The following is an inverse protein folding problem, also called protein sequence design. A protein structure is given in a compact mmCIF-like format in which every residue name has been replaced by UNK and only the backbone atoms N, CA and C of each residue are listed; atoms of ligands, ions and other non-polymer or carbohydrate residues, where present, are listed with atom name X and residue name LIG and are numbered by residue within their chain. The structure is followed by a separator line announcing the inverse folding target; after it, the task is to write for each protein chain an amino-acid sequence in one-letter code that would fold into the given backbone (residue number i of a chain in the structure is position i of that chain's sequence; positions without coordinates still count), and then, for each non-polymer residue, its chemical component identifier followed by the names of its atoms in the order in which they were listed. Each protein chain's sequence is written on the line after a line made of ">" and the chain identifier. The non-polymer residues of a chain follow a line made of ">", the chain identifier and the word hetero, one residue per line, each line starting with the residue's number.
data_IF_077319675011
#
_entry.id   IF_077319675011
#
_cell.length_a   1.000
_cell.length_b   1.000
_cell.length_c   1.000
_cell.angle_alpha   90.00
_cell.angle_beta   90.00
_cell.angle_gamma   90.00
#
_symmetry.space_group_name_H-M   'P 1'
#
loop_
_entity.id
_entity.type
_entity.pdbx_description
1 polymer ?
#
# COMPACT_ATOMS: atom_id res chain seq x y z
N UNK A 1 6.44 0.40 17.49
CA UNK A 1 5.99 0.37 16.17
C UNK A 1 6.62 -0.38 15.07
N UNK A 2 7.66 -0.82 15.23
CA UNK A 2 8.12 -2.27 14.65
C UNK A 2 7.66 -3.58 15.08
N UNK A 3 7.12 -4.01 15.88
CA UNK A 3 6.45 -4.97 16.80
C UNK A 3 4.84 -4.73 15.86
N UNK A 4 4.27 -3.76 15.99
CA UNK A 4 2.77 -3.73 15.37
C UNK A 4 2.97 -3.70 13.47
N UNK A 5 4.45 -3.30 13.08
CA UNK A 5 4.25 -3.21 11.53
C UNK A 5 4.72 -5.00 11.41
N UNK A 6 5.79 -5.95 11.69
CA UNK A 6 5.91 -7.05 11.82
C UNK A 6 4.75 -8.05 12.23
N UNK A 7 3.68 -7.74 12.86
CA UNK A 7 2.55 -8.53 13.06
C UNK A 7 1.67 -7.99 12.33
N UNK A 8 1.54 -6.72 11.55
CA UNK A 8 0.72 -6.37 10.67
C UNK A 8 1.14 -6.86 9.60
N UNK A 9 2.32 -6.87 8.59
CA UNK A 9 2.65 -7.86 7.79
C UNK A 9 2.85 -9.03 7.70
N UNK A 10 2.91 -9.84 9.31
CA UNK A 10 2.43 -11.51 9.30
C UNK A 10 0.78 -11.22 8.93
N UNK A 11 -0.16 -10.86 8.78
CA UNK A 11 -1.37 -11.07 8.76
C UNK A 11 -1.43 -11.05 7.14
N UNK A 12 -1.04 -9.91 6.35
CA UNK A 12 -0.50 -9.85 5.00
C UNK A 12 -0.19 -11.40 4.64
N UNK A 13 0.78 -11.43 4.95
CA UNK A 13 1.54 -12.57 4.48
C UNK A 13 0.75 -13.92 4.49
N UNK A 14 0.20 -14.06 5.79
CA UNK A 14 -1.00 -15.02 5.94
C UNK A 14 -2.06 -14.71 4.98
N UNK A 15 -2.51 -13.86 4.81
CA UNK A 15 -3.53 -13.58 3.86
C UNK A 15 -3.03 -13.64 2.68
N UNK A 16 -2.46 -13.56 2.12
CA UNK A 16 -1.75 -14.16 0.47
C UNK A 16 -0.86 -15.43 0.47
N UNK A 17 -0.87 -15.91 1.72
CA UNK A 17 -1.02 -17.51 1.59
C UNK A 17 0.96 -17.60 1.52
N UNK A 18 1.99 -16.78 1.81
CA UNK A 18 3.22 -16.45 2.00
C UNK A 18 4.25 -17.82 2.37
N UNK A 19 3.70 -18.03 3.32
CA UNK A 19 4.13 -19.03 4.19
C UNK A 19 3.96 -20.41 3.85
N UNK A 20 5.07 -21.19 3.95
CA UNK A 20 5.32 -22.43 3.35
C UNK A 20 4.90 -22.67 1.63
N UNK A 21 4.78 -21.70 0.74
CA UNK A 21 4.39 -21.05 -0.36
C UNK A 21 6.36 -20.75 -0.93
N UNK A 22 7.10 -20.08 -0.42
CA UNK A 22 8.27 -19.50 -0.22
C UNK A 22 9.21 -19.48 0.34
N UNK A 23 10.51 -19.76 0.28
CA UNK A 23 11.58 -20.13 1.06
C UNK A 23 12.05 -19.12 2.16
N UNK A 24 11.99 -19.37 3.45
CA UNK A 24 12.24 -18.53 4.10
C UNK A 24 13.11 -17.52 4.08
N UNK A 25 14.07 -17.61 3.45
CA UNK A 25 15.23 -16.06 3.29
C UNK A 25 14.04 -14.93 2.42
N UNK A 26 13.15 -15.81 1.30
CA UNK A 26 12.44 -14.70 0.89
C UNK A 26 11.40 -13.84 1.50
N UNK A 27 10.92 -14.63 2.33
CA UNK A 27 9.96 -13.90 3.58
C UNK A 27 10.61 -12.61 4.41
N UNK A 28 11.59 -13.12 4.58
CA UNK A 28 12.32 -12.22 5.33
C UNK A 28 12.98 -11.07 4.91
N UNK A 29 13.69 -11.43 3.22
CA UNK A 29 13.22 -10.14 2.19
C UNK A 29 12.42 -9.21 1.84
N UNK A 30 10.87 -10.11 1.90
CA UNK A 30 9.54 -9.31 1.78
C UNK A 30 9.37 -8.30 3.03
N UNK A 31 9.83 -8.96 4.15
CA UNK A 31 9.43 -7.92 5.11
C UNK A 31 10.63 -6.26 5.68
N UNK A 32 11.48 -6.75 4.97
CA UNK A 32 12.12 -5.64 4.45
C UNK A 32 11.74 -4.85 3.92
N UNK A 33 11.37 -5.09 2.59
CA UNK A 33 11.22 -4.46 1.79
C UNK A 33 10.23 -3.45 2.03
N UNK A 34 8.75 -4.49 2.57
CA UNK A 34 7.38 -4.03 2.79
C UNK A 34 7.44 -3.00 4.00
N UNK A 35 7.87 -3.52 4.92
CA UNK A 35 8.09 -2.73 5.89
C UNK A 35 8.84 -1.18 5.84
N UNK A 36 9.89 -1.01 4.53
CA UNK A 36 10.45 -0.02 4.07
C UNK A 36 10.19 1.05 3.36
N UNK A 37 9.00 0.44 2.35
CA UNK A 37 8.09 1.00 1.67
C UNK A 37 6.69 1.89 3.00
N UNK A 38 6.42 0.81 3.86
CA UNK A 38 5.27 1.45 4.78
C UNK A 38 6.23 2.88 5.15
N UNK A 39 7.15 2.53 5.55
CA UNK A 39 7.93 3.60 6.06
C UNK A 39 8.30 5.11 5.21
N UNK A 40 8.93 4.70 4.46
CA UNK A 40 8.90 5.60 2.63
C UNK A 40 7.80 6.54 2.97
N UNK A 41 6.53 5.75 2.28
CA UNK A 41 5.10 6.51 2.46
C UNK A 41 4.80 7.73 3.54
N UNK A 42 4.91 6.87 5.09
CA UNK A 42 5.07 7.78 6.43
C UNK A 42 5.45 9.01 6.36
N UNK A 43 7.15 9.18 5.17
CA UNK A 43 7.84 10.02 5.51
C UNK A 43 7.67 11.20 4.31
N UNK A 44 6.64 10.74 3.51
CA UNK A 44 6.31 11.49 2.44
C UNK A 44 4.17 12.31 2.58
N UNK A 45 4.03 11.79 4.21
CA UNK A 45 3.02 13.11 4.60
C UNK A 45 3.81 14.14 4.96
N UNK A 46 5.04 14.58 5.19
CA UNK A 46 5.57 15.64 5.44
C UNK A 46 5.13 16.92 4.53
N UNK A 47 4.86 16.57 3.27
CA UNK A 47 4.24 17.50 2.35
C UNK A 47 2.93 17.23 1.90
N UNK A 48 2.49 18.57 2.05
CA UNK A 48 0.99 19.06 1.72
C UNK A 48 0.31 18.32 0.51
N UNK A 49 -0.49 17.08 0.11
CA UNK A 49 -0.94 16.62 -1.16
C UNK A 49 0.26 15.35 -1.33
N UNK A 50 1.01 14.84 -0.67
CA UNK A 50 1.75 13.97 -1.89
C UNK A 50 1.21 12.33 -1.28
N UNK A 51 1.04 12.39 -0.06
CA UNK A 51 0.99 11.16 0.08
C UNK A 51 -0.45 10.91 -0.40
N UNK A 52 -1.47 11.76 -0.50
CA UNK A 52 -2.88 11.32 -0.99
C UNK A 52 -2.97 11.28 -2.19
N UNK A 53 -2.00 12.12 -3.15
CA UNK A 53 -2.38 12.28 -4.66
C UNK A 53 -1.49 10.89 -4.77
N UNK A 54 -0.26 10.61 -4.49
CA UNK A 54 0.84 9.28 -4.97
C UNK A 54 -0.20 8.31 -4.45
N UNK A 55 -1.02 8.06 -3.37
CA UNK A 55 -2.21 6.94 -3.14
C UNK A 55 -3.33 6.54 -4.30
N UNK A 56 -3.92 7.58 -4.97
CA UNK A 56 -4.48 7.65 -5.58
C UNK A 56 -4.32 7.34 -6.59
N UNK A 57 -2.98 8.08 -7.01
CA UNK A 57 -2.78 7.34 -8.52
C UNK A 57 -1.86 5.77 -8.64
N UNK A 58 -1.24 5.21 -7.83
CA UNK A 58 -1.13 4.02 -7.28
C UNK A 58 -2.96 3.21 -7.46
N UNK A 59 -3.58 3.17 -6.38
CA UNK A 59 -4.59 2.82 -6.14
C UNK A 59 -6.06 2.95 -7.55
N UNK A 60 -6.04 3.80 -8.22
CA UNK A 60 -6.63 4.19 -9.73
C UNK A 60 -5.71 2.79 -10.89
N UNK A 61 -4.28 2.92 -10.94
CA UNK A 61 -3.73 2.20 -11.32
C UNK A 61 -4.05 0.89 -11.36
N UNK A 62 -4.30 0.41 -10.17
CA UNK A 62 -4.27 -1.11 -9.50
C UNK A 62 -5.99 -1.21 -9.55
N UNK A 63 -6.62 -0.34 -9.53
CA UNK A 63 -7.91 -0.73 -9.99
C UNK A 63 -8.23 -1.23 -11.40
N UNK A 64 -7.25 -0.19 -12.32
CA UNK A 64 -7.38 -0.59 -13.72
C UNK A 64 -6.85 -1.84 -13.58
N UNK A 65 -6.08 -2.74 -13.25
CA UNK A 65 -4.92 -3.88 -13.59
C UNK A 65 -6.24 -4.84 -13.14
N UNK A 66 -6.84 -4.77 -11.66
CA UNK A 66 -7.88 -5.19 -11.51
C UNK A 66 -9.36 -5.95 -12.08
N UNK A 67 -9.58 -5.15 -12.65
CA UNK A 67 -10.90 -4.69 -13.52
C UNK A 67 -10.13 -5.67 -15.25
N UNK A 68 -9.26 -5.20 -15.79
CA UNK A 68 -9.08 -5.16 -17.04
C UNK A 68 -7.62 -6.12 -17.51
N UNK A 69 -6.76 -6.57 -16.62
CA UNK A 69 -5.30 -7.27 -16.81
C UNK A 69 -5.26 -8.39 -16.19
N UNK A 70 -5.72 -8.11 -14.58
CA UNK A 70 -5.62 -9.71 -13.80
C UNK A 70 -6.47 -8.84 -12.41
N UNK A 71 -7.25 -10.49 -12.20
CA UNK A 71 -8.11 -10.22 -11.33
C UNK A 71 -7.52 -10.89 -9.86
N UNK A 72 -6.94 -9.78 -8.99
CA UNK A 72 -6.59 -10.26 -7.66
C UNK A 72 -7.50 -9.75 -6.54
N UNK A 73 -7.82 -9.30 -6.58
CA UNK A 73 -9.24 -8.98 -5.49
C UNK A 73 -10.52 -8.60 -5.43
N UNK A 74 -11.23 -8.23 -4.66
CA UNK A 74 -12.25 -7.39 -4.67
C UNK A 74 -12.60 -6.19 -5.19
N UNK A 75 -13.05 -5.29 -6.14
CA UNK A 75 -12.92 -3.90 -6.38
C UNK A 75 -13.28 -3.13 -5.66
N UNK A 76 -14.02 -3.62 -4.21
CA UNK A 76 -14.23 -2.84 -2.92
C UNK A 76 -13.29 -2.48 -2.04
N UNK A 77 -12.26 -3.23 -2.34
CA UNK A 77 -10.80 -3.30 -1.22
C UNK A 77 -9.91 -2.16 -1.82
N UNK A 78 -10.59 -2.03 -3.03
CA UNK A 78 -9.45 -0.61 -3.88
C UNK A 78 -10.55 0.46 -3.91
N UNK A 79 -11.46 0.24 -3.94
CA UNK A 79 -12.50 1.61 -3.74
C UNK A 79 -12.39 1.77 -2.40
N UNK A 80 -12.37 1.36 -1.39
CA UNK A 80 -11.95 2.02 -0.14
C UNK A 80 -11.10 3.08 0.45
N UNK A 81 -9.77 2.73 0.06
CA UNK A 81 -8.74 3.10 0.37
C UNK A 81 -8.40 4.57 -0.54
N UNK A 82 -9.50 3.88 -1.38
CA UNK A 82 -9.52 5.44 -2.90
C UNK A 82 -10.15 6.59 -2.55
N UNK A 83 -11.60 6.21 -1.88
CA UNK A 83 -12.44 7.16 -1.55
C UNK A 83 -11.71 7.87 -0.05
N UNK A 84 -11.30 7.09 0.56
CA UNK A 84 -10.81 7.85 2.24
C UNK A 84 -9.58 8.67 1.57
N UNK A 85 -8.71 7.97 0.64
CA UNK A 85 -7.66 9.21 0.12
C UNK A 85 -8.42 10.91 -0.56
N UNK A 86 -9.49 10.27 -1.01
CA UNK A 86 -10.21 11.48 -1.96
C UNK A 86 -10.23 12.32 -0.72
N UNK A 87 -11.25 12.06 0.29
CA UNK A 87 -11.84 12.98 1.59
C UNK A 87 -10.79 13.71 2.68
N UNK A 88 -9.50 12.77 2.79
CA UNK A 88 -8.09 13.31 3.23
C UNK A 88 -7.67 14.35 2.29
N UNK A 89 -7.34 14.12 1.13
CA UNK A 89 -6.58 15.00 0.63
C UNK A 89 -7.64 16.40 0.25
N UNK A 90 -9.04 16.33 0.24
CA UNK A 90 -9.88 17.38 0.82
C UNK A 90 -9.70 18.87 1.92
N UNK A 91 -8.86 17.81 2.54
CA UNK A 91 -8.30 18.80 3.56
C UNK A 91 -6.93 19.03 4.10
N UNK A 92 -6.51 18.08 3.45
CA UNK A 92 -4.56 18.07 3.23
C UNK A 92 -4.08 18.74 1.76
N UNK A 93 -4.58 19.00 0.72
CA UNK A 93 -4.39 19.61 -0.59
C UNK A 93 -4.66 20.78 -0.57
N UNK A 94 -4.29 21.80 0.82
CA UNK A 94 -4.41 23.36 0.34
C UNK A 94 -2.60 23.82 0.19
N UNK A 95 -2.90 25.33 0.78
CA UNK A 95 -1.79 26.12 1.04
C UNK A 95 -1.06 25.72 2.24
N UNK A 96 -2.30 25.55 3.48
CA UNK A 96 -2.06 25.91 4.27
C UNK A 96 -2.92 24.04 4.95
N UNK A 97 -2.76 23.15 5.43
CA UNK A 97 -3.19 21.55 5.58
C UNK A 97 -3.91 21.83 6.57
N UNK A 98 -5.29 21.85 6.63
CA UNK A 98 -6.23 21.60 7.77
C UNK A 98 -6.01 20.36 8.99
N UNK A 99 -5.52 19.34 8.35
CA UNK A 99 -5.13 17.38 8.51
C UNK A 99 -4.21 16.98 7.77
N UNK A 100 -3.27 16.17 8.69
CA UNK A 100 -2.30 15.75 8.31
C UNK A 100 -2.64 14.32 8.49
N UNK A 101 -2.28 13.35 7.89
CA UNK A 101 -2.42 12.05 7.91
C UNK A 101 -1.97 11.50 9.43
N UNK A 102 -0.71 12.11 10.08
CA UNK A 102 -0.33 11.46 11.17
C UNK A 102 0.26 10.32 10.84
N UNK A 103 1.11 10.00 11.66
CA UNK A 103 1.53 8.15 11.87
C UNK A 103 0.92 7.35 11.52
N UNK A 104 -0.63 7.22 12.10
CA UNK A 104 -1.32 6.51 12.02
C UNK A 104 -2.25 5.90 10.18
N UNK A 105 -2.35 7.59 10.03
CA UNK A 105 -3.17 7.22 9.05
C UNK A 105 -1.89 7.06 7.35
N UNK A 106 -1.00 7.76 7.62
CA UNK A 106 0.05 7.41 6.98
C UNK A 106 0.11 6.26 6.50
N UNK A 107 0.91 5.35 7.80
CA UNK A 107 1.38 3.84 7.89
C UNK A 107 -0.09 3.09 7.70
N UNK A 108 -1.30 3.25 7.65
CA UNK A 108 -2.52 2.37 7.48
C UNK A 108 -2.76 2.91 5.72
N UNK A 109 -2.84 3.84 5.50
CA UNK A 109 -2.87 3.90 3.44
C UNK A 109 -1.64 2.98 3.29
N UNK A 110 -0.22 3.26 3.86
CA UNK A 110 0.59 2.54 2.91
C UNK A 110 0.35 1.18 2.87
N UNK A 111 -0.05 0.59 4.30
CA UNK A 111 -0.01 -0.97 4.45
C UNK A 111 -1.15 -1.48 3.37
N UNK A 112 -2.11 -1.06 3.49
CA UNK A 112 -3.53 -1.03 2.27
C UNK A 112 -2.71 -1.29 0.60
N UNK A 113 -2.10 -0.10 0.30
CA UNK A 113 -1.31 -0.60 -0.92
C UNK A 113 -0.38 -1.07 -0.71
N UNK A 114 0.90 -1.24 -0.36
CA UNK A 114 1.47 -2.47 0.13
C UNK A 114 1.28 -4.20 -0.33
N UNK A 115 -0.66 -4.13 0.42
CA UNK A 115 -1.07 -5.86 0.59
C UNK A 115 -1.64 -5.71 -0.92
N UNK A 116 -2.41 -4.74 -1.31
CA UNK A 116 -2.83 -5.22 -2.70
C UNK A 116 -1.51 -5.48 -3.56
N UNK A 117 -0.96 -4.90 -3.27
CA UNK A 117 1.08 -5.07 -4.14
C UNK A 117 1.18 -6.48 -3.94
N UNK A 118 1.50 -6.76 -2.77
CA UNK A 118 1.61 -8.11 -2.55
C UNK A 118 0.61 -9.41 -3.36
N UNK A 119 -0.72 -9.21 -3.20
CA UNK A 119 -1.43 -9.76 -3.65
C UNK A 119 -1.39 -10.50 -5.31
N UNK A 120 -1.04 -9.07 -5.67
CA UNK A 120 -0.95 -8.51 -7.10
C UNK A 120 0.43 -9.77 -7.56
N UNK A 121 1.24 -9.14 -7.27
CA UNK A 121 2.70 -9.87 -6.92
C UNK A 121 2.34 -11.55 -6.74
N UNK A 122 1.73 -12.11 -5.99
CA UNK A 122 1.81 -13.70 -5.76
C UNK A 122 0.50 -13.96 -6.45
N UNK A 123 -0.79 -13.49 -7.52
CA UNK A 123 -1.19 -14.23 -8.71
C UNK A 123 -0.55 -13.83 -9.63
N UNK A 124 -0.13 -13.01 -9.82
CA UNK A 124 0.82 -13.17 -11.10
C UNK A 124 2.63 -13.51 -10.96
N UNK A 125 2.83 -13.65 -10.22
CA UNK A 125 4.29 -14.46 -10.14
C UNK A 125 5.34 -13.35 -10.50
N UNK A 126 4.59 -12.03 -10.56
CA UNK A 126 5.95 -11.24 -11.67
C UNK A 126 5.97 -9.97 -10.13
N UNK A 127 7.42 -9.90 -10.07
CA UNK A 127 7.82 -8.60 -9.13
C UNK A 127 8.01 -7.36 -10.05
N UNK A 128 7.83 -6.96 -11.46
CA UNK A 128 7.50 -5.79 -11.95
C UNK A 128 6.62 -5.22 -11.73
N UNK A 129 5.84 -5.37 -10.49
CA UNK A 129 4.49 -4.40 -10.30
C UNK A 129 5.02 -3.81 -8.96
N UNK A 130 5.86 -3.98 -8.57
CA UNK A 130 6.56 -3.09 -7.60
C UNK A 130 7.07 -1.46 -8.17
N UNK A 131 6.73 -1.60 -9.68
CA UNK A 131 7.37 -0.59 -10.51
C UNK A 131 5.97 0.75 -10.08
N UNK A 132 5.03 0.21 -9.95
CA UNK A 132 3.38 1.34 -9.13
C UNK A 132 4.22 2.13 -8.40
N UNK A 133 5.16 1.86 -7.65
CA UNK A 133 6.07 2.79 -6.42
C UNK A 133 6.66 4.01 -7.43
N UNK A 134 6.74 4.09 -8.20
CA UNK A 134 7.75 4.51 -9.00
C UNK A 134 7.04 6.07 -9.68
N UNK A 135 5.73 5.83 -9.78
CA UNK A 135 4.53 6.82 -10.10
C UNK A 135 4.57 8.07 -9.77
#
# INVERSE_FOLDING_TARGET
>A
RLLFHLLAMTCAFQAAEVFGAYPWWAVIIGYIVFIGIVNAYNFMDGINGITGLYSIAVLVSLGWVNEYVQAFTSADFIVYPLLASLVFLFFNFRKRAKCFAGDVGSVGIAFWVVTLLLLLIIRTQDLIWLGFLMV
#
